data_IF_821851765988
#
_entry.id   IF_821851765988
#
_cell.length_a   1.000
_cell.length_b   1.000
_cell.length_c   1.000
_cell.angle_alpha   90.00
_cell.angle_beta   90.00
_cell.angle_gamma   90.00
#
_symmetry.space_group_name_H-M   'P 1'
#
loop_
_entity.id
_entity.type
_entity.pdbx_description
1 polymer ?
#
# COMPACT_ATOMS: atom_id res chain seq x y z
N UNK A 1 1.55 -2.48 15.00
CA UNK A 1 3.23 -1.88 15.09
C UNK A 1 3.73 -1.76 14.14
N UNK A 2 4.40 -2.57 12.98
CA UNK A 2 4.86 -2.48 11.43
C UNK A 2 3.89 -1.91 10.96
N UNK A 3 2.66 -1.63 10.69
CA UNK A 3 1.38 -0.65 9.90
C UNK A 3 1.87 0.57 10.26
N UNK A 4 2.31 1.04 11.44
CA UNK A 4 2.35 2.59 11.80
C UNK A 4 3.94 2.91 10.85
N UNK A 5 5.01 1.82 11.17
CA UNK A 5 6.42 1.99 10.16
C UNK A 5 5.84 2.06 8.98
N UNK A 6 5.49 1.35 8.59
CA UNK A 6 5.06 1.19 7.10
C UNK A 6 3.90 2.96 6.12
N UNK A 7 3.66 2.80 7.53
CA UNK A 7 2.66 4.60 7.56
C UNK A 7 4.27 5.82 7.46
N UNK A 8 4.73 5.60 8.35
CA UNK A 8 5.92 6.72 8.15
C UNK A 8 6.78 6.57 7.42
N UNK A 9 7.25 5.54 7.11
CA UNK A 9 7.65 5.08 5.64
C UNK A 9 7.64 6.02 4.46
N UNK A 10 6.07 5.82 4.52
CA UNK A 10 4.97 6.06 3.18
C UNK A 10 5.05 8.03 3.34
N UNK A 11 4.87 8.21 4.66
CA UNK A 11 5.03 9.73 4.88
C UNK A 11 6.14 10.39 4.24
N UNK A 12 7.44 9.81 4.41
CA UNK A 12 8.70 10.06 4.58
C UNK A 12 9.17 10.11 3.01
N UNK A 13 8.96 8.80 2.59
CA UNK A 13 8.72 9.04 0.75
C UNK A 13 8.16 10.11 -0.19
N UNK A 14 6.76 10.13 0.68
CA UNK A 14 6.08 11.01 0.14
C UNK A 14 6.83 12.71 0.60
N UNK A 15 7.25 13.20 1.99
CA UNK A 15 8.04 14.06 1.71
C UNK A 15 9.44 14.73 1.03
N UNK A 16 9.81 13.63 1.02
CA UNK A 16 11.41 13.78 0.62
C UNK A 16 11.79 13.24 -0.82
N UNK A 17 10.94 11.97 -1.41
CA UNK A 17 11.34 11.33 -2.86
C UNK A 17 9.60 11.12 -3.11
N UNK A 18 8.65 12.28 -3.81
CA UNK A 18 7.73 11.59 -4.08
C UNK A 18 7.18 11.10 -5.48
N UNK A 19 8.31 11.01 -6.40
CA UNK A 19 7.96 9.94 -7.50
C UNK A 19 9.04 8.70 -7.02
N UNK A 20 9.74 8.41 -6.22
CA UNK A 20 9.13 7.01 -5.58
C UNK A 20 8.05 6.12 -5.05
N UNK A 21 7.67 6.95 -3.94
CA UNK A 21 6.27 6.81 -2.91
C UNK A 21 5.12 6.46 -3.95
N UNK A 22 4.87 7.14 -5.27
CA UNK A 22 3.76 6.62 -6.34
C UNK A 22 4.41 5.29 -6.59
N UNK A 23 5.35 4.73 -6.63
CA UNK A 23 5.50 3.59 -7.37
C UNK A 23 5.83 2.53 -6.41
N UNK A 24 6.33 2.41 -5.12
CA UNK A 24 6.11 1.89 -4.05
C UNK A 24 4.87 1.23 -3.79
N UNK A 25 3.67 2.05 -3.53
CA UNK A 25 2.42 2.27 -2.99
C UNK A 25 1.87 1.69 -4.45
N UNK A 26 2.00 1.82 -5.64
CA UNK A 26 1.58 0.71 -6.76
C UNK A 26 2.37 -0.69 -6.45
N UNK A 27 3.27 -1.52 -6.66
CA UNK A 27 3.77 -2.38 -6.02
C UNK A 27 3.38 -3.01 -4.85
N UNK A 28 2.87 -2.00 -4.08
CA UNK A 28 2.43 -2.90 -2.09
C UNK A 28 0.32 -2.90 -2.88
N UNK A 29 0.06 -2.57 -4.07
CA UNK A 29 -1.39 -2.11 -4.05
C UNK A 29 -1.55 -3.78 -5.14
N UNK A 30 -0.53 -4.27 -6.29
CA UNK A 30 -0.27 -5.42 -6.76
C UNK A 30 0.07 -6.40 -5.99
N UNK A 31 0.47 -6.32 -4.75
CA UNK A 31 1.02 -7.58 -4.06
C UNK A 31 -0.77 -8.02 -3.91
N UNK A 32 -1.09 -6.78 -3.20
CA UNK A 32 -2.35 -6.82 -1.84
C UNK A 32 -3.00 -7.55 -3.29
N UNK A 33 -3.41 -6.98 -4.21
CA UNK A 33 -4.07 -7.86 -5.82
C UNK A 33 -3.96 -9.09 -5.60
N UNK A 34 -2.92 -9.17 -5.92
CA UNK A 34 -2.23 -11.03 -6.34
C UNK A 34 -2.97 -11.77 -4.89
N UNK A 35 -2.82 -11.28 -3.64
CA UNK A 35 -3.12 -11.79 -2.57
C UNK A 35 -4.47 -12.00 -2.24
N UNK A 36 -5.53 -11.33 -3.05
CA UNK A 36 -6.83 -11.51 -3.06
C UNK A 36 -7.31 -12.19 -4.25
N UNK A 37 -6.78 -12.41 -4.97
CA UNK A 37 -6.76 -13.61 -6.17
C UNK A 37 -6.05 -14.99 -5.84
N UNK A 38 -5.31 -15.57 -4.48
CA UNK A 38 -4.38 -16.48 -4.25
C UNK A 38 -3.28 -16.77 -5.42
N UNK A 39 -2.95 -15.26 -5.84
CA UNK A 39 -1.67 -15.60 -7.19
C UNK A 39 -0.33 -15.51 -5.87
N UNK A 40 -0.23 -15.18 -4.79
CA UNK A 40 0.91 -14.98 -4.06
C UNK A 40 1.34 -16.47 -3.29
N UNK A 41 2.40 -17.25 -3.18
CA UNK A 41 2.67 -18.33 -2.64
C UNK A 41 2.69 -18.10 -1.08
N UNK A 42 1.95 -19.21 -0.33
CA UNK A 42 2.09 -18.91 1.13
C UNK A 42 3.31 -18.68 1.80
N UNK A 43 4.38 -18.89 1.35
CA UNK A 43 5.73 -18.62 2.16
C UNK A 43 6.06 -18.03 1.59
N UNK A 44 5.55 -16.64 0.25
CA UNK A 44 6.59 -15.52 -0.26
C UNK A 44 6.55 -14.59 0.88
N UNK A 45 7.95 -13.85 0.57
CA UNK A 45 7.64 -13.11 1.64
C UNK A 45 7.11 -11.71 1.96
N UNK A 46 6.10 -11.40 0.75
CA UNK A 46 5.20 -10.19 0.42
C UNK A 46 3.89 -10.81 1.01
N UNK A 47 3.53 -12.31 0.89
CA UNK A 47 2.43 -12.43 1.64
C UNK A 47 2.48 -12.15 2.92
N UNK A 48 3.74 -13.10 3.71
CA UNK A 48 3.98 -13.06 5.12
C UNK A 48 4.18 -11.18 5.59
N UNK A 49 4.64 -10.30 4.84
CA UNK A 49 4.59 -9.04 5.39
C UNK A 49 3.41 -8.50 4.72
N UNK A 50 2.41 -8.82 4.17
CA UNK A 50 0.98 -8.49 4.29
C UNK A 50 0.37 -9.25 5.69
N UNK A 51 0.54 -10.53 5.64
CA UNK A 51 -0.57 -11.04 6.67
C UNK A 51 -0.30 -10.45 8.13
N UNK A 52 1.11 -9.92 8.44
CA UNK A 52 1.72 -9.51 9.54
C UNK A 52 2.00 -7.82 9.59
N UNK A 53 0.94 -6.96 8.75
CA UNK A 53 0.54 -6.04 8.95
C UNK A 53 -0.52 -5.77 8.53
N UNK A 54 -1.61 -6.94 7.85
CA UNK A 54 -3.65 -6.69 8.11
C UNK A 54 -3.99 -7.78 8.08
N UNK A 55 -5.14 -7.83 9.32
CA UNK A 55 -5.52 -9.53 8.77
C UNK A 55 -6.37 -10.17 7.81
N UNK A 56 -6.81 -8.99 6.91
CA UNK A 56 -7.35 -9.71 5.23
C UNK A 56 -7.16 -8.64 4.43
N UNK A 57 -7.14 -9.26 3.07
CA UNK A 57 -6.74 -8.97 2.00
C UNK A 57 -7.95 -7.74 1.75
N UNK A 58 -8.68 -8.09 2.25
CA UNK A 58 -9.68 -6.13 2.16
C UNK A 58 -9.53 -5.31 2.76
N UNK A 59 -8.83 -5.42 4.10
CA UNK A 59 -8.68 -4.50 4.86
C UNK A 59 -6.85 -4.30 4.32
N UNK A 60 -6.21 -4.92 3.92
CA UNK A 60 -5.16 -3.90 3.15
C UNK A 60 -5.69 -3.31 1.50
N UNK A 61 -6.33 -3.76 1.16
CA UNK A 61 -6.98 -2.83 -0.07
C UNK A 61 -7.79 -1.75 0.31
N UNK A 62 -8.54 -1.91 1.32
CA UNK A 62 -9.38 -0.32 1.95
C UNK A 62 -8.15 0.48 2.38
N UNK A 63 -7.23 -0.03 3.08
CA UNK A 63 -5.93 1.10 3.71
C UNK A 63 -4.82 1.97 2.47
N UNK A 64 -4.59 0.59 1.54
CA UNK A 64 -4.01 0.99 0.59
C UNK A 64 -4.37 1.92 -1.03
N UNK A 65 -5.61 1.82 -1.03
CA UNK A 65 -7.12 2.64 -1.33
C UNK A 65 -7.19 4.02 -1.10
N UNK A 66 -7.24 4.03 0.15
CA UNK A 66 -7.04 5.59 0.78
C UNK A 66 -6.08 6.63 0.29
N UNK A 67 -5.00 5.68 0.37
CA UNK A 67 -3.32 6.19 0.10
C UNK A 67 -3.36 7.13 -1.47
N UNK A 68 -4.12 5.93 -2.01
CA UNK A 68 -4.44 6.48 -3.64
C UNK A 68 -5.28 7.60 -3.79
N UNK A 69 -6.14 7.36 -3.29
CA UNK A 69 -7.10 8.29 -3.12
C UNK A 69 -6.71 10.05 -2.66
N UNK A 70 -6.16 9.33 -1.57
CA UNK A 70 -4.83 10.77 -1.12
C UNK A 70 -4.31 11.46 -2.37
N UNK A 71 -3.12 10.57 -2.48
CA UNK A 71 -2.42 11.00 -3.69
C UNK A 71 -3.12 11.59 -5.65
N UNK A 72 -4.31 11.23 -5.36
CA UNK A 72 -5.27 11.88 -6.96
C UNK A 72 -5.98 13.07 -6.23
N UNK A 73 -6.21 12.87 -4.75
CA UNK A 73 -6.89 14.34 -4.17
C UNK A 73 -6.50 15.70 -5.09
N UNK A 74 -5.03 15.74 -5.30
CA UNK A 74 -4.29 16.96 -5.82
C UNK A 74 -5.18 17.35 -7.22
N UNK A 75 -5.51 16.32 -7.67
CA UNK A 75 -5.79 16.10 -9.23
C UNK A 75 -7.53 16.59 -9.43
N UNK A 76 -7.95 16.29 -8.08
CA UNK A 76 -9.67 16.24 -7.93
C UNK A 76 -9.96 17.71 -7.56
N UNK A 77 -9.25 18.78 -7.23
CA UNK A 77 -9.54 19.98 -6.86
C UNK A 77 -8.92 21.11 -7.81
N UNK A 78 -9.77 20.64 -9.06
CA UNK A 78 -10.02 21.66 -9.94
C UNK A 78 -11.46 21.77 -10.85
N UNK A 79 -12.04 22.71 -10.52
CA UNK A 79 -13.96 23.49 -10.73
C UNK A 79 -14.72 23.13 -10.14
#
# INVERSE_FOLDING_TARGET
MKYLDFLWALDLLYRYYPKYHSNELLLLADDIWKWINNELPEDSSSLIYLKSCFESPYEAFTAVWKEILLLAGPFARNN
#
